data_IF_555079171002
#
_entry.id   IF_555079171002
#
_cell.length_a   1.000
_cell.length_b   1.000
_cell.length_c   1.000
_cell.angle_alpha   90.00
_cell.angle_beta   90.00
_cell.angle_gamma   90.00
#
_symmetry.space_group_name_H-M   'P 1'
#
loop_
_entity.id
_entity.type
_entity.pdbx_description
1 polymer ?
#
# COMPACT_ATOMS: atom_id res chain seq x y z
N UNK A 1 25.90 15.28 -3.79
CA UNK A 1 25.41 14.46 -4.84
C UNK A 1 24.76 15.19 -5.66
N UNK A 2 24.49 16.00 -6.41
CA UNK A 2 22.84 16.64 -7.26
C UNK A 2 22.59 15.80 -8.08
N UNK A 3 20.96 16.20 -8.46
CA UNK A 3 20.04 15.50 -8.77
C UNK A 3 20.53 15.25 -10.12
N UNK A 4 21.23 15.92 -10.91
CA UNK A 4 21.64 15.82 -12.48
C UNK A 4 22.72 14.50 -12.24
N UNK A 5 23.57 14.26 -11.32
CA UNK A 5 24.84 13.54 -10.94
C UNK A 5 23.70 11.98 -11.02
N UNK A 6 23.01 11.80 -10.07
CA UNK A 6 22.47 10.77 -9.41
C UNK A 6 21.64 10.20 -11.12
N UNK A 7 20.90 11.38 -11.45
CA UNK A 7 19.90 10.70 -12.82
C UNK A 7 20.63 10.14 -13.79
N UNK A 8 22.10 10.82 -14.12
CA UNK A 8 23.02 9.88 -15.12
C UNK A 8 23.49 8.85 -14.54
N UNK A 9 23.84 8.81 -13.29
CA UNK A 9 23.50 6.92 -12.55
C UNK A 9 22.53 6.00 -13.03
N UNK A 10 21.42 6.22 -12.63
CA UNK A 10 20.01 5.70 -12.65
C UNK A 10 19.89 5.83 -14.10
N UNK A 11 20.38 6.32 -15.12
CA UNK A 11 20.06 6.06 -16.33
C UNK A 11 21.00 5.10 -16.73
N UNK A 12 22.37 4.91 -16.29
CA UNK A 12 23.03 3.91 -16.66
C UNK A 12 22.89 2.81 -16.54
N UNK A 13 21.59 2.17 -15.64
CA UNK A 13 21.19 1.02 -14.99
C UNK A 13 20.92 -0.10 -16.00
N UNK A 14 20.81 -1.27 -16.01
CA UNK A 14 20.46 -1.86 -16.52
C UNK A 14 18.94 -2.10 -16.50
N UNK A 15 17.79 -2.38 -17.26
CA UNK A 15 16.44 -2.53 -17.69
C UNK A 15 16.23 -3.01 -15.87
N UNK A 16 16.51 -4.21 -15.94
CA UNK A 16 16.79 -5.04 -14.33
C UNK A 16 16.95 -4.54 -12.81
N UNK A 17 18.22 -3.64 -13.05
CA UNK A 17 18.19 -2.58 -12.33
C UNK A 17 17.38 -1.68 -11.88
N UNK A 18 16.51 -1.35 -12.81
CA UNK A 18 16.34 -0.02 -12.95
C UNK A 18 14.73 -0.80 -12.11
N UNK A 19 14.34 -1.77 -12.51
CA UNK A 19 12.98 -2.39 -11.64
C UNK A 19 13.14 -2.90 -10.29
N UNK A 20 14.69 -3.11 -10.16
CA UNK A 20 14.84 -3.47 -8.42
C UNK A 20 15.14 -1.47 -7.93
N UNK A 21 15.38 -0.75 -8.32
CA UNK A 21 15.29 0.63 -7.82
C UNK A 21 14.09 1.06 -7.70
N UNK A 22 13.12 0.62 -8.41
CA UNK A 22 11.61 1.37 -8.47
C UNK A 22 11.22 0.77 -7.15
N UNK A 23 11.22 -0.95 -7.15
CA UNK A 23 10.67 -1.16 -6.05
C UNK A 23 11.17 -1.15 -4.63
N UNK A 24 12.48 -0.73 -4.51
CA UNK A 24 12.90 -0.33 -3.60
C UNK A 24 13.03 1.09 -2.99
N UNK A 25 12.74 1.97 -3.88
CA UNK A 25 12.14 3.28 -3.78
C UNK A 25 10.26 3.12 -3.48
N UNK A 26 9.73 2.90 -4.17
CA UNK A 26 7.99 2.28 -3.67
C UNK A 26 8.53 1.86 -2.03
N UNK A 27 8.94 1.04 -1.76
CA UNK A 27 9.04 0.61 -0.73
C UNK A 27 9.27 1.74 0.47
N UNK A 28 10.05 2.23 0.44
CA UNK A 28 10.70 4.12 1.21
C UNK A 28 9.80 5.03 0.97
N UNK A 29 8.64 5.24 0.17
CA UNK A 29 7.55 6.41 -1.00
C UNK A 29 6.88 6.29 0.15
N UNK A 30 6.05 4.75 1.36
CA UNK A 30 4.95 4.48 1.61
C UNK A 30 5.07 4.32 3.25
N UNK A 31 6.59 5.37 3.52
CA UNK A 31 6.91 6.82 4.86
C UNK A 31 7.59 5.82 5.59
N UNK A 32 7.85 4.07 5.75
CA UNK A 32 8.12 3.02 6.24
C UNK A 32 7.03 2.57 7.21
N UNK A 33 5.81 2.83 6.00
CA UNK A 33 4.87 2.19 6.40
C UNK A 33 4.84 0.50 6.87
N UNK A 34 5.10 0.07 7.55
CA UNK A 34 5.36 -1.53 8.10
C UNK A 34 4.00 -2.30 6.88
N UNK A 35 4.65 -3.31 6.13
CA UNK A 35 3.43 -4.19 5.87
C UNK A 35 2.45 -3.90 4.65
N UNK A 36 2.44 -2.62 4.33
CA UNK A 36 1.94 -1.77 3.17
C UNK A 36 2.71 -1.15 2.29
N UNK A 37 1.99 -2.04 0.94
CA UNK A 37 3.07 -1.55 -0.57
C UNK A 37 1.81 -0.99 -1.21
N UNK A 38 2.07 0.01 -2.36
CA UNK A 38 1.34 0.78 -3.23
C UNK A 38 2.66 0.22 -4.51
N UNK A 39 1.54 -0.59 -5.25
CA UNK A 39 2.37 -1.85 -6.79
C UNK A 39 1.22 -1.15 -7.53
N UNK A 40 2.05 -0.37 -8.89
CA UNK A 40 1.38 -0.34 -9.95
C UNK A 40 0.47 -1.75 -10.78
N UNK A 41 -0.99 -1.64 -10.80
CA UNK A 41 -1.46 -3.05 -11.48
C UNK A 41 -2.30 -3.70 -9.91
N UNK A 42 -1.88 -3.56 -9.30
CA UNK A 42 -2.33 -4.33 -8.10
C UNK A 42 -3.21 -3.34 -6.99
N UNK A 43 -4.57 -3.52 -7.21
CA UNK A 43 -5.81 -2.32 -6.49
C UNK A 43 -5.59 -1.65 -7.25
N UNK A 44 -5.55 -1.14 -8.21
CA UNK A 44 -5.14 -0.08 -9.02
C UNK A 44 -4.35 0.77 -8.46
N UNK A 45 -3.07 0.87 -7.38
CA UNK A 45 -1.94 1.56 -7.14
C UNK A 45 -2.54 1.94 -5.84
N UNK A 46 -3.66 1.70 -5.21
CA UNK A 46 -3.86 1.75 -4.04
C UNK A 46 -3.41 1.18 -3.07
N UNK A 47 -2.68 1.79 -1.49
CA UNK A 47 -2.23 0.78 -0.90
C UNK A 47 -2.71 -0.33 -0.05
N UNK A 48 -2.18 -1.63 -0.53
CA UNK A 48 -2.66 -3.11 -0.10
C UNK A 48 -1.48 -3.85 0.76
N UNK A 49 -2.17 -4.49 1.74
CA UNK A 49 -1.20 -5.43 2.59
C UNK A 49 -0.15 -6.28 2.08
N UNK A 50 1.04 -5.62 2.10
CA UNK A 50 2.37 -6.42 1.45
C UNK A 50 2.05 -7.64 1.02
N UNK A 51 2.16 -8.25 -0.09
CA UNK A 51 2.03 -9.72 -0.76
C UNK A 51 0.51 -9.68 -0.80
N UNK A 52 -0.29 -9.19 -0.69
CA UNK A 52 -2.05 -9.66 -0.97
C UNK A 52 -2.36 -8.50 -2.08
N UNK A 53 -3.24 -8.96 -2.56
CA UNK A 53 -4.14 -7.68 -3.22
C UNK A 53 -5.39 -7.10 -2.04
N UNK A 54 -5.66 -7.02 -0.67
CA UNK A 54 -6.62 -6.67 0.07
C UNK A 54 -6.09 -5.12 0.39
N UNK A 55 -7.05 -4.26 -0.35
CA UNK A 55 -6.47 -2.78 -0.47
C UNK A 55 -6.70 -2.71 1.23
N UNK A 56 -6.08 -1.34 1.98
CA UNK A 56 -7.05 -0.95 3.44
C UNK A 56 -8.08 -0.11 3.41
N UNK A 57 -8.35 0.74 1.83
CA UNK A 57 -9.60 1.15 2.36
C UNK A 57 -10.63 0.11 2.23
N UNK A 58 -10.71 -1.30 1.22
CA UNK A 58 -11.42 -1.59 1.29
C UNK A 58 -11.56 -2.35 3.48
N UNK A 59 -10.25 -2.61 3.77
CA UNK A 59 -10.64 -3.14 5.32
C UNK A 59 -11.55 -1.81 6.40
N UNK A 60 -11.15 -0.19 5.88
CA UNK A 60 -11.45 0.82 6.89
C UNK A 60 -13.29 0.53 6.50
N UNK A 61 -13.33 0.02 5.17
CA UNK A 61 -14.72 -0.01 4.85
C UNK A 61 -15.89 -1.09 5.56
N UNK A 62 -15.10 -2.44 5.55
CA UNK A 62 -15.67 -3.16 6.29
C UNK A 62 -15.80 -2.82 7.72
N UNK A 63 -14.66 -2.35 8.26
CA UNK A 63 -14.78 -2.01 9.85
C UNK A 63 -16.12 -0.88 10.07
N UNK A 64 -16.41 -0.03 9.23
CA UNK A 64 -17.40 0.99 9.19
C UNK A 64 -18.70 0.22 9.00
N UNK A 65 -18.36 -1.05 8.43
CA UNK A 65 -19.76 -1.54 8.40
C UNK A 65 -19.78 -2.41 9.40
N UNK A 66 -19.33 -2.15 10.54
CA UNK A 66 -19.40 -3.19 11.90
C UNK A 66 -18.73 -4.04 11.79
N UNK A 67 -17.77 -4.90 10.94
CA UNK A 67 -17.18 -6.09 11.09
C UNK A 67 -15.81 -6.22 12.01
N UNK A 68 -15.84 -6.83 13.17
CA UNK A 68 -14.83 -7.09 13.86
C UNK A 68 -13.41 -7.27 13.15
N UNK A 69 -12.51 -7.82 13.98
CA UNK A 69 -11.20 -7.88 13.84
C UNK A 69 -11.23 -9.47 13.38
N UNK A 70 -11.89 -9.96 14.49
CA UNK A 70 -12.03 -11.59 14.17
C UNK A 70 -12.39 -11.68 13.17
N UNK A 71 -13.46 -11.27 12.47
CA UNK A 71 -14.69 -11.73 11.33
C UNK A 71 -13.76 -11.17 10.29
N UNK A 72 -12.90 -9.94 9.90
CA UNK A 72 -12.02 -9.87 9.53
C UNK A 72 -11.06 -10.57 9.28
N UNK A 73 -10.14 -11.48 10.18
CA UNK A 73 -9.10 -12.45 9.88
C UNK A 73 -9.85 -13.66 9.33
N UNK A 74 -11.12 -13.94 10.00
CA UNK A 74 -11.53 -15.04 9.08
C UNK A 74 -12.29 -14.91 7.84
N UNK A 75 -12.42 -13.29 7.47
CA UNK A 75 -12.92 -13.48 6.05
C UNK A 75 -11.58 -13.57 5.27
N UNK A 76 -10.34 -12.65 5.56
CA UNK A 76 -8.70 -13.18 4.84
C UNK A 76 -7.61 -14.17 5.78
N UNK A 77 -7.70 -14.90 5.61
CA UNK A 77 -7.09 -16.40 6.36
C UNK A 77 -5.85 -16.30 6.06
N UNK A 78 -4.83 -15.00 5.44
CA UNK A 78 -3.86 -15.32 4.75
C UNK A 78 -3.14 -14.00 5.58
N UNK A 79 -3.89 -13.02 6.57
CA UNK A 79 -3.38 -11.89 7.19
C UNK A 79 -3.35 -12.42 8.38
N UNK A 80 -2.50 -11.47 9.46
CA UNK A 80 -2.44 -11.63 10.59
C UNK A 80 -2.98 -10.53 11.40
N UNK A 81 -3.23 -10.37 12.46
CA UNK A 81 -3.60 -9.61 13.10
C UNK A 81 -2.87 -8.38 13.08
N UNK A 82 -1.11 -8.32 13.07
CA UNK A 82 -0.55 -7.36 12.82
C UNK A 82 -0.95 -6.38 11.55
N UNK A 83 -1.28 -7.66 10.31
CA UNK A 83 -1.36 -6.47 9.55
C UNK A 83 -2.47 -6.50 9.28
N UNK A 84 -3.52 -5.98 10.10
CA UNK A 84 -4.76 -5.25 10.69
C UNK A 84 -4.27 -3.78 11.05
N UNK A 85 -3.20 -3.64 12.12
CA UNK A 85 -3.05 -3.24 12.87
C UNK A 85 -2.01 -2.34 11.83
N UNK A 86 -1.38 -2.60 11.21
CA UNK A 86 -0.71 -2.06 9.82
C UNK A 86 -1.29 -1.24 8.98
N UNK A 87 -2.60 -1.63 8.96
CA UNK A 87 -3.22 -1.18 7.75
C UNK A 87 -4.10 -0.03 8.44
N UNK A 88 -4.60 -0.05 10.08
CA UNK A 88 -5.45 1.05 10.77
C UNK A 88 -4.03 1.75 11.16
N UNK A 89 -2.99 2.26 10.99
CA UNK A 89 -1.80 2.97 11.50
C UNK A 89 -2.10 3.77 9.88
N UNK A 90 -1.89 2.85 9.26
CA UNK A 90 -1.52 3.47 7.24
C UNK A 90 -2.54 4.29 7.20
N UNK A 91 -4.09 3.58 7.23
CA UNK A 91 -5.21 4.45 6.79
C UNK A 91 -5.07 6.07 7.85
N UNK A 92 -4.61 5.92 9.39
CA UNK A 92 -4.96 7.14 10.08
C UNK A 92 -4.04 7.48 9.87
N UNK A 93 -2.85 7.53 9.25
CA UNK A 93 -1.30 8.38 8.79
C UNK A 93 -1.87 9.25 7.32
N UNK A 94 -2.99 8.57 6.49
CA UNK A 94 -2.87 8.96 5.29
C UNK A 94 -4.55 9.03 5.08
N UNK A 95 -5.70 9.72 6.09
CA UNK A 95 -6.73 10.11 5.79
C UNK A 95 -7.79 10.09 4.73
N UNK A 96 -6.73 11.10 4.34
CA UNK A 96 -6.99 11.78 2.73
C UNK A 96 -7.49 10.51 1.71
N UNK A 97 -5.83 10.12 2.01
CA UNK A 97 -5.81 8.86 0.36
C UNK A 97 -7.03 8.06 0.75
N UNK A 98 -7.11 7.62 1.89
CA UNK A 98 -8.34 6.35 2.09
C UNK A 98 -9.86 7.00 1.79
N UNK A 99 -10.01 7.35 2.08
CA UNK A 99 -11.27 8.91 1.82
C UNK A 99 -11.40 8.84 0.29
N UNK A 100 -10.33 9.40 -0.32
CA UNK A 100 -10.49 9.23 -1.69
C UNK A 100 -10.48 7.94 -2.22
N UNK A 101 -10.09 6.66 -2.04
CA UNK A 101 -10.35 5.23 -2.49
C UNK A 101 -11.70 4.68 -2.32
N UNK A 102 -12.08 4.85 -1.36
CA UNK A 102 -13.65 4.85 -1.00
C UNK A 102 -14.55 4.93 -1.96
N UNK A 103 -14.27 6.94 -1.61
CA UNK A 103 -15.18 7.78 -2.50
C UNK A 103 -15.09 7.16 -4.28
N UNK A 104 -14.17 6.67 -4.65
CA UNK A 104 -13.65 6.41 -6.04
C UNK A 104 -14.52 5.11 -5.80
N UNK A 105 -14.71 4.13 -5.27
CA UNK A 105 -15.19 2.45 -5.45
C UNK A 105 -16.60 2.68 -5.41
N UNK A 106 -16.73 3.34 -4.26
CA UNK A 106 -18.38 3.69 -4.12
C UNK A 106 -19.21 4.55 -5.61
N UNK A 107 -18.26 5.01 -6.19
CA UNK A 107 -18.98 5.87 -7.29
C UNK A 107 -18.70 4.76 -8.74
N UNK A 108 -17.84 3.71 -8.90
CA UNK A 108 -17.82 2.88 -10.06
C UNK A 108 -18.93 2.33 -9.90
#
# INVERSE_FOLDING_TARGET
>A
MTLKELEKQLLALTPAEKAEVIQLLTKTLTNGSPGITKTLGICGGDACIAGTRIPVWGLIESRRLGLSEAQLLDDYRHISAADLVNAWAYAEAHSEEIEEAIRKNQEA
#
